data_IF_989991887443
#
_entry.id   IF_989991887443
#
_cell.length_a   1.000
_cell.length_b   1.000
_cell.length_c   1.000
_cell.angle_alpha   90.00
_cell.angle_beta   90.00
_cell.angle_gamma   90.00
#
_symmetry.space_group_name_H-M   'P 1'
#
loop_
_entity.id
_entity.type
_entity.pdbx_description
1 polymer ?
#
# COMPACT_ATOMS: atom_id res chain seq x y z
N UNK A 1 -2.81 -20.82 -21.88
CA UNK A 1 -3.43 -20.48 -20.82
C UNK A 1 -3.92 -19.09 -20.71
N UNK A 2 -5.51 -19.38 -20.57
CA UNK A 2 -6.37 -17.88 -20.72
C UNK A 2 -5.69 -16.91 -19.22
N UNK A 3 -5.66 -15.24 -19.97
CA UNK A 3 -5.06 -14.37 -19.08
C UNK A 3 -6.49 -14.61 -17.95
N UNK A 4 -5.92 -14.53 -16.65
CA UNK A 4 -7.01 -14.14 -15.94
C UNK A 4 -7.84 -13.09 -16.62
N UNK A 5 -9.00 -12.82 -16.71
CA UNK A 5 -9.84 -11.69 -16.80
C UNK A 5 -10.26 -10.35 -15.94
N UNK A 6 -9.05 -10.97 -14.87
CA UNK A 6 -9.29 -10.03 -13.42
C UNK A 6 -8.61 -8.69 -14.00
N UNK A 7 -9.34 -7.33 -13.76
CA UNK A 7 -8.65 -5.73 -13.66
C UNK A 7 -7.57 -5.93 -13.10
N UNK A 8 -6.62 -5.21 -13.91
CA UNK A 8 -5.63 -4.87 -13.26
C UNK A 8 -5.17 -3.45 -12.62
N UNK A 9 -4.82 -3.28 -11.60
CA UNK A 9 -4.58 -1.95 -11.56
C UNK A 9 -2.98 -2.23 -10.56
N UNK A 10 -2.16 -1.05 -11.04
CA UNK A 10 -0.54 -0.91 -10.19
C UNK A 10 -0.55 -0.32 -8.71
N UNK A 11 -1.00 -0.10 -8.41
CA UNK A 11 -1.78 0.52 -6.85
C UNK A 11 -2.88 0.63 -6.90
N UNK A 12 -2.96 0.59 -5.82
CA UNK A 12 -4.46 0.28 -5.13
C UNK A 12 -4.29 1.43 -3.71
N UNK A 13 -4.94 2.22 -3.87
CA UNK A 13 -4.68 2.84 -2.81
C UNK A 13 -6.23 3.14 -1.94
N UNK A 14 -5.96 2.72 -0.17
CA UNK A 14 -6.87 2.66 0.63
C UNK A 14 -6.93 3.80 1.85
N UNK A 15 -7.80 4.72 1.29
CA UNK A 15 -7.60 5.99 2.29
C UNK A 15 -8.95 6.92 2.33
N UNK A 16 -9.89 6.98 3.48
CA UNK A 16 -10.85 7.53 3.86
C UNK A 16 -11.31 8.57 3.59
N UNK A 17 -10.09 9.54 3.36
CA UNK A 17 -9.80 11.28 2.74
C UNK A 17 -9.71 11.06 0.68
N UNK A 18 -11.09 10.88 0.20
CA UNK A 18 -11.43 11.11 -0.69
C UNK A 18 -10.51 12.60 -1.29
N UNK A 19 -10.21 13.79 -0.79
CA UNK A 19 -9.42 14.80 -1.31
C UNK A 19 -7.37 13.57 -1.50
N UNK A 20 -7.14 13.23 -0.46
CA UNK A 20 -5.58 12.60 -0.62
C UNK A 20 -5.85 11.43 -1.34
N UNK A 21 -7.09 10.64 -1.58
CA UNK A 21 -7.04 9.28 -2.63
C UNK A 21 -6.64 9.97 -4.28
N UNK A 22 -7.33 11.46 -4.38
CA UNK A 22 -7.36 12.21 -5.49
C UNK A 22 -5.85 12.04 -5.95
N UNK A 23 -5.61 13.08 -4.64
CA UNK A 23 -4.44 13.60 -5.12
C UNK A 23 -3.41 12.48 -4.99
N UNK A 24 -3.02 11.50 -4.68
CA UNK A 24 -2.62 10.42 -5.07
C UNK A 24 -2.52 9.84 -6.24
N UNK A 25 -4.12 9.29 -6.67
CA UNK A 25 -4.20 9.02 -8.31
C UNK A 25 -3.86 9.73 -8.85
N UNK A 26 -3.60 11.05 -8.99
CA UNK A 26 -3.31 11.98 -10.17
C UNK A 26 -2.12 11.89 -10.29
N UNK A 27 -1.03 12.22 -8.68
CA UNK A 27 0.15 11.91 -8.55
C UNK A 27 0.79 10.74 -9.62
N UNK A 28 0.21 9.76 -9.32
CA UNK A 28 0.69 8.36 -9.76
C UNK A 28 0.36 8.63 -11.31
N UNK A 29 -0.75 8.81 -11.55
CA UNK A 29 -1.27 8.71 -13.67
C UNK A 29 -0.10 9.21 -14.35
N UNK A 30 0.16 10.66 -13.64
CA UNK A 30 0.86 11.91 -13.96
C UNK A 30 2.41 11.15 -14.58
N UNK A 31 2.97 10.17 -13.39
CA UNK A 31 3.75 8.84 -13.62
C UNK A 31 3.69 7.84 -14.66
N UNK A 32 2.91 7.69 -14.87
CA UNK A 32 2.75 6.40 -16.20
C UNK A 32 2.14 5.19 -15.31
N UNK A 33 1.84 5.39 -13.70
CA UNK A 33 1.45 4.46 -13.62
C UNK A 33 0.06 4.08 -13.56
N UNK A 34 -0.69 2.78 -13.55
CA UNK A 34 -2.28 2.80 -13.50
C UNK A 34 -2.85 2.88 -11.54
N UNK A 35 -4.01 3.18 -11.21
CA UNK A 35 -4.14 3.52 -9.53
C UNK A 35 -5.89 3.03 -9.88
N UNK A 36 -6.08 2.23 -8.49
CA UNK A 36 -7.18 2.92 -8.20
C UNK A 36 -7.33 2.92 -6.70
N UNK A 37 -8.74 4.21 -6.45
CA UNK A 37 -8.96 4.41 -4.89
C UNK A 37 -9.86 3.83 -4.42
N UNK A 38 -9.74 3.40 -3.49
CA UNK A 38 -11.10 2.87 -2.40
C UNK A 38 -11.31 3.85 -1.28
N UNK A 39 -12.10 4.45 -1.11
CA UNK A 39 -11.96 5.69 0.20
C UNK A 39 -13.04 4.47 1.71
N UNK A 40 -13.37 3.48 1.48
CA UNK A 40 -13.87 2.56 1.90
C UNK A 40 -12.97 1.54 2.61
N UNK A 41 -12.43 1.26 3.56
CA UNK A 41 -11.66 0.31 3.81
C UNK A 41 -12.82 -1.20 3.62
N UNK A 42 -13.84 -1.15 3.82
CA UNK A 42 -14.20 -2.33 3.82
C UNK A 42 -14.53 -3.31 2.43
N UNK A 43 -14.53 -2.30 1.56
CA UNK A 43 -14.40 -1.89 -0.07
C UNK A 43 -13.18 -3.55 -0.45
N UNK A 44 -12.46 -3.54 0.58
CA UNK A 44 -10.89 -3.86 -0.20
C UNK A 44 -10.98 -5.60 0.13
N UNK A 45 -11.69 -6.30 0.75
CA UNK A 45 -11.85 -7.88 0.05
C UNK A 45 -12.65 -7.99 -1.27
N UNK A 46 -13.70 -7.67 -1.21
CA UNK A 46 -14.34 -7.44 -2.31
C UNK A 46 -13.52 -7.12 -3.72
N UNK A 47 -12.66 -5.44 -3.42
CA UNK A 47 -12.24 -5.42 -4.70
C UNK A 47 -11.21 -6.43 -4.67
N UNK A 48 -9.84 -6.41 -3.98
CA UNK A 48 -9.06 -7.81 -4.08
C UNK A 48 -9.01 -9.31 -4.45
N UNK A 49 -10.79 -9.58 -4.22
CA UNK A 49 -11.20 -10.74 -4.56
C UNK A 49 -11.07 -11.19 -6.16
N UNK A 50 -11.27 -9.57 -7.24
CA UNK A 50 -11.96 -9.61 -8.38
C UNK A 50 -10.45 -8.54 -8.93
N UNK A 51 -9.95 -8.12 -8.83
CA UNK A 51 -8.92 -7.49 -9.05
C UNK A 51 -7.44 -7.60 -8.67
N UNK A 52 -6.17 -7.68 -9.27
CA UNK A 52 -5.01 -7.67 -9.26
C UNK A 52 -4.29 -6.03 -9.01
N UNK A 53 -3.68 -6.18 -7.73
CA UNK A 53 -1.94 -4.77 -8.07
C UNK A 53 -1.25 -5.22 -7.38
N UNK A 54 -0.25 -3.99 -7.31
CA UNK A 54 1.22 -4.46 -7.78
C UNK A 54 1.59 -3.95 -6.01
N UNK A 55 1.20 -2.61 -5.78
CA UNK A 55 1.16 -2.64 -4.65
C UNK A 55 0.07 -2.04 -3.66
N UNK A 56 -0.09 -1.75 -2.49
CA UNK A 56 -1.51 -1.53 -1.65
C UNK A 56 -1.11 -0.21 -0.90
N UNK A 57 -1.34 0.95 -0.79
CA UNK A 57 -1.24 1.69 0.10
C UNK A 57 -2.13 2.34 0.90
N UNK A 58 -1.75 1.80 2.08
CA UNK A 58 -2.81 1.62 3.51
C UNK A 58 -3.14 3.10 4.42
N UNK A 59 -3.89 4.16 4.40
CA UNK A 59 -3.92 4.42 5.47
C UNK A 59 -4.51 3.80 6.54
N UNK A 60 -3.55 4.29 8.23
CA UNK A 60 -3.88 3.63 9.24
C UNK A 60 -5.39 4.06 10.15
N UNK A 61 -5.47 5.20 9.79
CA UNK A 61 -6.66 5.94 10.66
C UNK A 61 -7.91 6.29 9.48
N UNK A 62 -8.77 5.19 9.50
CA UNK A 62 -9.89 5.21 8.77
C UNK A 62 -11.42 5.19 9.80
N UNK A 63 -11.86 5.81 10.04
CA UNK A 63 -12.91 6.16 11.17
C UNK A 63 -13.95 4.80 11.26
N UNK A 64 -13.85 3.95 10.65
CA UNK A 64 -14.87 2.68 10.42
C UNK A 64 -14.09 1.30 10.50
N UNK A 65 -12.84 1.90 10.47
CA UNK A 65 -11.65 0.33 9.81
C UNK A 65 -10.73 0.62 10.54
N UNK A 66 -10.24 -0.52 11.66
CA UNK A 66 -8.71 -0.59 11.86
C UNK A 66 -7.68 -0.69 10.83
N UNK A 67 -7.06 0.30 10.57
CA UNK A 67 -5.79 -0.06 9.56
C UNK A 67 -4.72 -1.31 9.92
N UNK A 68 -4.64 -1.44 11.17
CA UNK A 68 -3.58 -2.30 11.12
C UNK A 68 -4.44 -3.85 11.01
N UNK A 69 -5.51 -3.99 11.30
CA UNK A 69 -6.23 -5.34 11.37
C UNK A 69 -6.98 -5.67 10.05
N UNK A 70 -6.67 -4.28 8.87
CA UNK A 70 -6.90 -4.28 7.54
C UNK A 70 -5.57 -5.21 6.86
N UNK A 71 -4.36 -4.26 7.65
CA UNK A 71 -3.16 -4.88 6.39
C UNK A 71 -3.05 -6.28 7.08
N UNK A 72 -3.66 -6.84 8.21
CA UNK A 72 -3.17 -8.29 8.89
C UNK A 72 -4.22 -8.82 7.94
N UNK A 73 -5.28 -8.71 7.55
CA UNK A 73 -6.70 -9.45 6.72
C UNK A 73 -5.83 -9.54 5.21
N UNK A 74 -5.52 -8.39 4.55
CA UNK A 74 -4.85 -8.34 3.28
C UNK A 74 -3.51 -9.25 3.23
N UNK A 75 -2.90 -9.40 4.41
CA UNK A 75 -1.73 -10.61 4.18
C UNK A 75 -1.91 -11.56 4.19
N UNK A 76 -3.20 -12.04 4.52
CA UNK A 76 -3.79 -13.42 4.91
C UNK A 76 -4.60 -13.93 3.36
N UNK A 77 -4.95 -12.60 2.85
CA UNK A 77 -5.45 -12.56 1.22
C UNK A 77 -4.31 -12.82 0.61
N UNK A 78 -3.23 -12.12 0.66
CA UNK A 78 -2.09 -12.72 -0.35
C UNK A 78 -1.18 -11.95 0.13
N UNK A 79 -0.50 -13.31 0.69
CA UNK A 79 0.98 -13.28 1.11
C UNK A 79 2.15 -12.41 0.49
N UNK A 80 1.98 -12.33 -0.37
CA UNK A 80 3.00 -11.70 -1.65
C UNK A 80 2.87 -10.01 -1.75
N UNK A 81 1.21 -9.57 -1.08
CA UNK A 81 1.15 -8.41 -1.42
C UNK A 81 1.94 -7.44 -1.09
N UNK A 82 2.99 -6.80 -1.69
CA UNK A 82 3.87 -5.30 -1.23
C UNK A 82 2.44 -4.42 -0.57
N UNK A 83 2.78 -3.84 0.65
CA UNK A 83 1.73 -3.00 1.42
C UNK A 83 2.88 -2.11 2.19
N UNK A 84 2.40 -0.42 1.49
CA UNK A 84 3.14 0.71 2.25
C UNK A 84 1.67 1.31 2.81
N UNK A 85 2.21 1.52 4.20
CA UNK A 85 1.35 2.22 4.81
C UNK A 85 1.73 4.31 4.33
N UNK A 86 0.32 4.80 4.32
CA UNK A 86 0.66 6.33 4.16
C UNK A 86 -0.25 7.08 4.88
N UNK A 87 0.15 7.09 6.61
CA UNK A 87 -0.85 7.72 7.16
C UNK A 87 -0.02 9.24 7.74
N UNK A 88 -1.25 10.12 7.86
CA UNK A 88 -1.06 11.54 8.54
C UNK A 88 -0.91 12.10 9.97
N UNK A 89 -0.63 10.95 10.78
CA UNK A 89 -0.01 10.61 12.35
C UNK A 89 1.32 11.12 12.23
N UNK A 90 1.38 11.61 13.17
CA UNK A 90 3.14 11.96 12.89
C UNK A 90 4.08 10.92 13.56
N UNK A 91 5.14 10.53 13.44
CA UNK A 91 6.36 9.79 13.26
C UNK A 91 5.74 8.65 14.78
N UNK A 92 5.48 7.81 14.70
CA UNK A 92 4.49 7.04 15.70
C UNK A 92 5.19 5.31 15.43
N UNK A 93 6.28 5.28 16.71
CA UNK A 93 7.33 4.24 16.95
C UNK A 93 6.48 2.66 17.00
N UNK A 94 5.56 3.35 17.76
CA UNK A 94 4.95 1.82 18.26
C UNK A 94 3.46 1.51 17.33
N UNK A 95 2.91 2.27 16.40
CA UNK A 95 2.00 2.31 15.83
C UNK A 95 2.82 1.55 14.20
N UNK A 96 4.16 1.97 14.34
CA UNK A 96 5.33 1.33 12.99
C UNK A 96 5.25 0.38 13.01
N UNK A 97 5.69 -0.26 13.91
CA UNK A 97 6.40 -1.59 14.47
C UNK A 97 5.39 -2.62 14.65
N UNK A 98 3.57 -1.77 14.76
CA UNK A 98 2.19 -2.59 14.70
C UNK A 98 2.02 -2.95 13.00
N UNK A 99 2.36 -1.97 12.44
CA UNK A 99 1.63 -2.44 10.70
C UNK A 99 2.91 -3.23 10.22
N UNK A 100 4.10 -2.89 10.94
CA UNK A 100 5.20 -4.11 10.26
C UNK A 100 5.29 -5.08 10.72
N UNK A 101 4.38 -5.53 11.78
CA UNK A 101 3.88 -7.03 12.05
C UNK A 101 2.95 -7.81 11.53
N UNK A 102 2.13 -6.11 11.16
CA UNK A 102 0.84 -7.20 10.85
C UNK A 102 1.32 -7.34 9.16
N UNK A 103 2.37 -7.31 8.80
CA UNK A 103 2.28 -7.47 7.37
C UNK A 103 2.78 -6.65 6.38
N UNK A 104 3.24 -4.71 6.89
CA UNK A 104 2.81 -3.63 5.82
C UNK A 104 4.63 -4.20 5.51
N UNK A 105 5.50 -3.83 4.49
CA UNK A 105 6.27 -3.87 3.70
C UNK A 105 7.07 -2.49 3.90
N UNK A 106 6.04 -1.41 4.55
CA UNK A 106 6.87 -0.07 4.12
C UNK A 106 5.87 0.89 4.87
N UNK A 107 6.45 2.17 5.45
CA UNK A 107 5.82 3.38 6.04
C UNK A 107 6.21 4.43 5.92
N UNK A 108 5.16 5.81 5.93
CA UNK A 108 5.74 6.65 4.99
C UNK A 108 4.47 7.63 5.82
N UNK A 109 4.90 8.52 6.61
CA UNK A 109 4.44 9.64 7.12
C UNK A 109 3.77 10.85 5.49
N UNK A 110 2.85 11.41 6.32
CA UNK A 110 2.07 12.13 5.06
C UNK A 110 2.58 13.51 5.44
N UNK A 111 3.13 13.68 6.48
CA UNK A 111 3.75 14.61 7.02
C UNK A 111 4.76 15.58 5.96
N UNK A 112 5.81 14.15 5.50
CA UNK A 112 6.76 14.40 4.49
C UNK A 112 6.15 14.65 3.22
N UNK A 113 7.33 15.51 2.51
CA UNK A 113 6.82 15.62 1.05
C UNK A 113 6.79 14.51 -0.09
N UNK A 114 5.59 14.19 -0.87
CA UNK A 114 5.41 13.33 -1.51
C UNK A 114 6.12 12.54 -1.98
N UNK A 115 7.05 13.23 -2.74
CA UNK A 115 8.64 12.06 -3.80
C UNK A 115 9.16 11.22 -2.01
N UNK A 116 8.73 11.23 -1.02
CA UNK A 116 9.26 10.23 -0.11
C UNK A 116 8.37 9.08 0.00
N UNK A 117 6.94 9.10 -0.23
CA UNK A 117 6.68 7.81 -0.92
C UNK A 117 6.73 7.64 -1.90
N UNK A 118 6.90 8.29 -3.29
CA UNK A 118 7.27 7.44 -4.71
C UNK A 118 8.21 7.25 -4.11
N UNK A 119 9.59 6.88 -3.68
CA UNK A 119 10.96 6.80 -3.45
C UNK A 119 10.81 5.34 -2.88
N UNK A 120 9.94 5.20 -1.78
CA UNK A 120 9.27 4.05 -0.91
C UNK A 120 8.80 3.03 -1.87
N UNK A 121 7.48 3.65 -2.87
CA UNK A 121 7.16 3.21 -3.46
C UNK A 121 7.56 2.18 -4.51
N UNK A 122 8.64 3.24 -5.06
CA UNK A 122 9.91 2.62 -6.15
C UNK A 122 10.90 1.19 -5.84
N UNK A 123 11.37 1.57 -4.40
CA UNK A 123 11.94 0.61 -3.21
C UNK A 123 11.18 -0.76 -3.65
N UNK A 124 10.14 -0.47 -2.84
CA UNK A 124 8.87 -2.24 -3.13
C UNK A 124 8.74 -2.46 -4.34
N UNK A 125 8.67 -1.73 -5.00
CA UNK A 125 8.10 -2.57 -6.27
C UNK A 125 9.77 -3.28 -6.80
N UNK A 126 10.71 -2.63 -6.67
CA UNK A 126 11.78 -3.19 -7.41
C UNK A 126 12.09 -4.35 -6.73
N UNK A 127 11.79 -4.39 -5.26
CA UNK A 127 12.82 -5.60 -4.19
C UNK A 127 11.69 -6.51 -4.84
N UNK A 128 9.96 -6.40 -4.72
CA UNK A 128 8.81 -7.43 -5.53
C UNK A 128 9.33 -7.97 -6.96
N UNK A 129 9.53 -7.29 -7.74
CA UNK A 129 10.18 -7.82 -9.45
C UNK A 129 11.69 -8.94 -9.27
N UNK A 130 12.42 -8.14 -7.78
CA UNK A 130 13.55 -9.31 -7.69
C UNK A 130 12.90 -10.88 -7.01
N UNK A 131 12.25 -10.29 -6.17
CA UNK A 131 11.61 -11.86 -5.53
C UNK A 131 11.12 -12.93 -6.58
N UNK A 132 10.75 -12.33 -7.57
CA UNK A 132 9.82 -12.84 -8.88
C UNK A 132 11.09 -13.73 -9.58
N UNK A 133 12.52 -12.96 -9.41
CA UNK A 133 13.46 -13.61 -10.22
C UNK A 133 14.65 -14.79 -9.30
N UNK A 134 14.32 -14.44 -8.36
CA UNK A 134 15.00 -15.25 -7.20
C UNK A 134 14.29 -15.61 -5.58
N UNK A 135 14.61 -15.81 -5.10
CA UNK A 135 13.76 -16.03 -3.46
C UNK A 135 14.91 -15.40 -2.27
N UNK A 136 15.20 -14.19 -2.31
CA UNK A 136 15.36 -12.96 -1.45
C UNK A 136 14.16 -13.16 -0.08
N UNK A 137 14.69 -13.03 1.37
CA UNK A 137 13.87 -12.56 2.52
C UNK A 137 13.79 -10.91 2.05
N UNK A 138 13.18 -10.34 1.71
CA UNK A 138 12.71 -8.41 1.78
C UNK A 138 12.63 -7.93 3.19
N UNK A 139 13.32 -6.94 3.57
CA UNK A 139 13.32 -6.23 4.64
C UNK A 139 12.16 -5.25 4.27
N UNK A 140 11.29 -4.85 5.14
CA UNK A 140 10.89 -3.69 5.23
C UNK A 140 11.41 -2.14 4.86
N UNK A 141 10.80 -1.47 3.89
CA UNK A 141 10.85 0.52 3.88
C UNK A 141 10.08 0.77 4.35
N UNK A 142 11.11 2.00 5.29
CA UNK A 142 10.74 2.50 5.96
C UNK A 142 10.98 4.47 5.54
N UNK A 143 10.05 5.44 5.06
CA UNK A 143 10.39 6.82 5.42
C UNK A 143 9.41 7.78 6.42
N UNK A 144 9.94 8.95 6.95
CA UNK A 144 9.56 9.74 7.70
C UNK A 144 10.04 9.13 9.26
N UNK A 145 10.94 7.92 9.54
CA UNK A 145 12.13 8.16 10.87
C UNK A 145 12.85 9.40 10.84
N UNK A 146 12.61 10.25 12.04
CA UNK A 146 13.32 11.17 12.15
C UNK A 146 14.82 10.71 12.62
#
# INVERSE_FOLDING_TARGET
MSPSNREYSQFLIIDDDPGIAKFLVTYLRQRGHTCHALTDGFQTASWLSEHDCEVAIVDLRMPKVDGISLISFMREMNPSLPIVVFTGVGYDEEQMHAALRAGANGYVSKNLPIEQLYCVLARVLATCQQRKRSVPSAQPVLAGAA
#
